data_IF_637571244986
#
_entry.id   IF_637571244986
#
_cell.length_a   1.000
_cell.length_b   1.000
_cell.length_c   1.000
_cell.angle_alpha   90.00
_cell.angle_beta   90.00
_cell.angle_gamma   90.00
#
_symmetry.space_group_name_H-M   'P 1'
#
loop_
_entity.id
_entity.type
_entity.pdbx_description
1 polymer ?
#
# COMPACT_ATOMS: atom_id res chain seq x y z
N UNK A 1 18.59 22.15 -3.86
CA UNK A 1 17.62 21.31 -4.42
C UNK A 1 17.89 20.69 -5.75
N UNK A 2 18.87 20.59 -6.15
CA UNK A 2 18.55 20.91 -7.78
C UNK A 2 19.47 19.43 -8.77
N UNK A 3 20.43 18.38 -7.91
CA UNK A 3 20.58 17.34 -7.98
C UNK A 3 19.85 16.19 -8.07
N UNK A 4 18.91 16.10 -7.00
CA UNK A 4 17.85 14.91 -6.98
C UNK A 4 16.83 14.30 -8.07
N UNK A 5 16.13 15.71 -8.91
CA UNK A 5 15.97 15.57 -10.24
C UNK A 5 17.02 15.05 -11.71
N UNK A 6 18.32 14.69 -11.25
CA UNK A 6 19.04 14.46 -12.07
C UNK A 6 19.32 12.97 -12.49
N UNK A 7 18.93 12.27 -11.31
CA UNK A 7 18.64 10.77 -11.28
C UNK A 7 17.71 10.33 -11.41
N UNK A 8 16.43 10.54 -11.79
CA UNK A 8 14.98 10.12 -11.79
C UNK A 8 15.06 9.17 -12.04
N UNK A 9 15.68 8.81 -13.70
CA UNK A 9 15.77 7.44 -14.36
C UNK A 9 16.68 6.34 -13.71
N UNK A 10 17.71 6.75 -12.60
CA UNK A 10 18.03 5.67 -11.77
C UNK A 10 16.96 4.83 -11.09
N UNK A 11 16.40 5.97 -10.16
CA UNK A 11 15.52 5.41 -9.09
C UNK A 11 14.32 4.70 -10.17
N UNK A 12 13.76 5.58 -11.08
CA UNK A 12 12.41 4.63 -11.89
C UNK A 12 13.20 3.45 -12.32
N UNK A 13 14.46 3.00 -12.82
CA UNK A 13 14.82 2.35 -13.55
C UNK A 13 15.26 0.56 -12.51
N UNK A 14 15.87 1.26 -11.32
CA UNK A 14 15.47 0.50 -10.18
C UNK A 14 14.57 -0.52 -9.28
N UNK A 15 12.94 0.62 -9.10
CA UNK A 15 11.67 0.47 -9.07
C UNK A 15 10.99 -0.77 -10.18
N UNK A 16 12.10 -0.11 -11.35
CA UNK A 16 11.15 -1.28 -12.54
C UNK A 16 11.28 -2.87 -12.14
N UNK A 17 13.54 -2.75 -11.85
CA UNK A 17 13.23 -3.63 -11.39
C UNK A 17 12.62 -4.37 -10.31
N UNK A 18 12.41 -3.93 -9.16
CA UNK A 18 11.73 -4.16 -8.09
C UNK A 18 10.25 -4.78 -8.22
N UNK A 19 9.59 -3.99 -9.41
CA UNK A 19 8.20 -4.45 -9.76
C UNK A 19 8.34 -5.77 -10.55
N UNK A 20 8.86 -6.13 -11.31
CA UNK A 20 9.18 -7.24 -12.16
C UNK A 20 9.40 -8.46 -11.32
N UNK A 21 10.58 -8.11 -10.27
CA UNK A 21 10.85 -9.04 -8.95
C UNK A 21 9.97 -9.45 -8.46
N UNK A 22 9.14 -8.86 -7.92
CA UNK A 22 7.98 -8.81 -7.29
C UNK A 22 7.03 -9.75 -7.94
N UNK A 23 6.74 -9.86 -9.22
CA UNK A 23 5.80 -10.19 -10.12
C UNK A 23 5.75 -11.67 -10.34
N UNK A 24 7.06 -11.65 -10.49
CA UNK A 24 7.89 -13.24 -10.81
C UNK A 24 8.06 -14.00 -10.01
N UNK A 25 8.72 -13.71 -8.70
CA UNK A 25 9.26 -14.69 -7.38
C UNK A 25 8.54 -14.56 -6.44
N UNK A 26 7.11 -15.29 -6.74
CA UNK A 26 6.32 -15.51 -5.11
C UNK A 26 6.76 -16.58 -4.07
N UNK A 27 7.45 -17.39 -4.67
CA UNK A 27 8.26 -18.48 -3.65
C UNK A 27 9.39 -17.89 -2.98
N UNK A 28 9.89 -16.55 -3.30
CA UNK A 28 11.31 -16.21 -2.62
C UNK A 28 10.03 -14.08 -1.83
N UNK A 29 8.96 -14.16 -2.01
CA UNK A 29 8.72 -13.10 -1.45
C UNK A 29 8.91 -12.86 -0.09
N UNK A 30 8.99 -13.72 1.21
CA UNK A 30 9.72 -13.67 2.60
C UNK A 30 10.71 -13.10 2.63
N UNK A 31 11.92 -13.44 1.44
CA UNK A 31 13.20 -12.49 1.40
C UNK A 31 13.40 -11.46 0.63
N UNK A 32 12.38 -11.33 -0.23
CA UNK A 32 12.40 -10.50 -1.27
C UNK A 32 11.96 -8.85 -0.86
N UNK A 33 10.70 -9.62 -0.58
CA UNK A 33 9.41 -8.37 -0.26
C UNK A 33 10.60 -7.11 0.92
N UNK A 34 10.45 -8.20 1.73
CA UNK A 34 10.94 -6.42 3.26
C UNK A 34 12.10 -5.66 2.59
N UNK A 35 12.91 -5.97 1.87
CA UNK A 35 13.87 -4.75 1.30
C UNK A 35 13.39 -3.77 0.11
N UNK A 36 12.39 -4.82 -0.69
CA UNK A 36 12.06 -4.25 -1.89
C UNK A 36 10.89 -3.12 -1.86
N UNK A 37 10.33 -3.48 -0.41
CA UNK A 37 8.90 -2.74 0.11
C UNK A 37 9.36 -1.69 0.39
N UNK A 38 10.15 -1.76 1.55
CA UNK A 38 10.88 0.00 2.18
C UNK A 38 11.96 0.55 0.88
N UNK A 39 12.35 -0.14 -0.33
CA UNK A 39 12.86 0.94 -1.28
C UNK A 39 11.54 1.26 -2.19
N UNK A 40 10.23 0.84 -2.23
CA UNK A 40 9.15 1.20 -3.05
C UNK A 40 8.47 2.39 -2.53
N UNK A 41 8.25 2.08 -1.04
CA UNK A 41 7.93 2.90 0.30
C UNK A 41 8.57 4.60 0.14
N UNK A 42 9.98 4.79 -0.04
CA UNK A 42 10.64 5.42 -0.45
C UNK A 42 10.57 6.19 -1.53
N UNK A 43 9.99 5.88 -2.59
CA UNK A 43 9.17 5.72 -3.80
C UNK A 43 8.36 6.53 -4.28
N UNK A 44 7.54 6.03 -3.29
CA UNK A 44 6.11 6.86 -3.33
C UNK A 44 5.90 8.24 -3.03
N UNK A 45 6.95 8.50 -1.80
CA UNK A 45 7.35 10.23 -1.45
C UNK A 45 8.48 10.55 -2.53
N UNK A 46 8.62 9.90 -3.85
CA UNK A 46 9.32 10.79 -4.81
C UNK A 46 9.06 12.44 -5.44
N UNK A 47 9.94 13.07 -5.53
CA UNK A 47 9.36 13.78 -5.95
C UNK A 47 8.89 14.07 -7.11
N UNK A 48 9.49 13.43 -7.92
CA UNK A 48 9.37 12.85 -9.51
C UNK A 48 7.93 11.88 -9.71
N UNK A 49 7.09 12.01 -10.42
CA UNK A 49 5.92 11.29 -10.68
C UNK A 49 6.07 10.43 -10.97
N UNK A 50 6.88 10.00 -12.55
CA UNK A 50 6.96 8.48 -12.53
C UNK A 50 7.72 8.22 -12.13
N UNK A 51 8.63 8.11 -11.06
CA UNK A 51 9.42 7.29 -9.93
C UNK A 51 8.08 7.23 -9.39
N UNK A 52 6.98 7.77 -8.48
CA UNK A 52 6.09 7.55 -7.54
C UNK A 52 4.74 6.49 -8.70
N UNK A 53 4.94 6.63 -9.72
CA UNK A 53 3.59 6.03 -10.11
C UNK A 53 4.19 4.01 -10.67
N UNK A 54 6.03 4.30 -11.05
CA UNK A 54 6.19 2.86 -10.80
C UNK A 54 6.24 2.29 -9.36
N UNK A 55 6.85 3.11 -8.86
CA UNK A 55 6.67 2.86 -7.29
C UNK A 55 5.58 2.17 -6.57
N UNK A 56 4.01 2.70 -6.90
CA UNK A 56 2.58 1.78 -7.01
C UNK A 56 2.50 0.62 -7.19
N UNK A 57 3.07 0.67 -8.97
CA UNK A 57 2.90 -0.56 -9.54
C UNK A 57 3.61 -1.62 -9.13
N UNK A 58 4.82 -1.36 -8.58
CA UNK A 58 5.87 -2.68 -7.69
C UNK A 58 5.24 -3.15 -6.65
N UNK A 59 4.61 -2.37 -5.55
CA UNK A 59 4.00 -2.89 -4.40
C UNK A 59 2.79 -3.62 -5.14
N UNK A 60 2.07 -3.10 -6.29
CA UNK A 60 0.56 -4.01 -6.61
C UNK A 60 0.55 -5.09 -6.46
N UNK A 61 1.36 -5.73 -7.13
CA UNK A 61 1.37 -7.57 -7.33
C UNK A 61 1.71 -8.44 -6.02
N UNK A 62 2.24 -8.08 -4.89
CA UNK A 62 2.72 -8.28 -3.76
C UNK A 62 1.93 -7.88 -2.41
N UNK A 63 0.49 -6.96 -3.01
CA UNK A 63 -0.39 -6.32 -1.72
C UNK A 63 -0.37 -7.60 -0.74
N UNK A 64 -1.21 -9.13 -1.19
CA UNK A 64 -1.77 -9.96 -0.33
C UNK A 64 -0.87 -10.36 0.71
N UNK A 65 0.66 -10.46 0.38
CA UNK A 65 2.28 -11.20 1.01
C UNK A 65 2.60 -9.63 2.00
N UNK A 66 1.95 -8.56 1.57
CA UNK A 66 2.58 -7.64 2.59
C UNK A 66 1.83 -7.49 3.61
N UNK A 67 0.62 -7.91 3.67
CA UNK A 67 -0.71 -8.21 5.09
C UNK A 67 0.14 -9.56 5.71
N UNK A 68 0.93 -10.29 5.16
CA UNK A 68 1.11 -10.98 5.82
C UNK A 68 2.79 -11.65 6.55
N UNK A 69 3.50 -10.73 5.93
CA UNK A 69 4.54 -10.66 5.88
C UNK A 69 4.94 -9.12 6.79
N UNK A 70 4.50 -8.37 6.11
CA UNK A 70 4.70 -6.86 6.89
C UNK A 70 3.72 -5.91 7.15
N UNK A 71 3.07 -7.09 8.36
CA UNK A 71 1.77 -6.31 8.98
C UNK A 71 2.00 -4.85 9.79
N UNK A 72 3.19 -4.91 10.25
CA UNK A 72 3.83 -3.43 11.30
C UNK A 72 3.65 -2.34 10.35
N UNK A 73 4.10 -2.91 8.50
CA UNK A 73 4.39 -1.81 7.74
C UNK A 73 3.22 -1.16 6.77
N UNK A 74 1.95 -1.68 7.17
CA UNK A 74 0.34 -1.64 6.64
C UNK A 74 0.25 0.04 6.72
N UNK A 75 0.11 -0.08 8.26
CA UNK A 75 -0.20 1.55 8.72
C UNK A 75 0.55 2.52 7.91
N UNK A 76 1.57 2.23 7.75
CA UNK A 76 2.71 3.17 7.19
C UNK A 76 2.33 3.12 5.46
N UNK A 77 2.31 2.27 4.73
CA UNK A 77 1.48 2.18 3.28
C UNK A 77 1.13 2.82 3.04
N UNK A 78 -0.82 2.54 4.02
CA UNK A 78 -1.91 3.30 3.99
C UNK A 78 -1.52 5.07 3.86
N UNK A 79 -0.44 5.29 4.93
CA UNK A 79 -0.60 6.98 5.43
C UNK A 79 0.25 7.38 4.19
N UNK A 80 1.50 6.95 3.99
CA UNK A 80 2.35 7.50 2.70
C UNK A 80 1.85 7.35 1.25
N UNK A 81 0.45 6.91 1.09
CA UNK A 81 -0.37 6.80 0.16
C UNK A 81 -1.44 7.56 -0.14
N UNK A 82 -1.97 7.49 0.83
CA UNK A 82 -3.10 8.97 1.06
C UNK A 82 -2.43 10.08 1.41
N UNK A 83 -0.68 10.20 1.93
CA UNK A 83 -0.06 11.62 2.31
C UNK A 83 0.33 11.98 0.11
N UNK A 84 0.67 10.58 -0.25
CA UNK A 84 1.04 11.49 -2.05
C UNK A 84 -0.30 12.19 -2.75
N UNK A 85 -1.93 11.82 -2.33
CA UNK A 85 -2.43 12.67 -2.71
C UNK A 85 -2.31 13.47 -2.65
N UNK A 86 -1.92 14.36 -1.48
CA UNK A 86 -2.30 15.99 -1.41
C UNK A 86 -1.20 16.82 -2.42
N UNK A 87 -0.07 16.15 -2.84
CA UNK A 87 0.84 16.63 -3.87
C UNK A 87 0.91 16.38 -4.93
N UNK A 88 -0.63 15.67 -5.46
CA UNK A 88 -0.66 15.66 -6.92
C UNK A 88 -1.55 16.46 -7.51
N UNK A 89 -1.31 16.93 -8.88
CA UNK A 89 -2.48 17.63 -9.63
C UNK A 89 -2.96 16.80 -10.49
N UNK A 90 -4.24 16.75 -10.58
CA UNK A 90 -5.27 15.82 -10.69
C UNK A 90 -4.80 15.35 -11.95
N UNK A 91 -3.44 15.26 -13.07
CA UNK A 91 -3.81 15.02 -14.64
C UNK A 91 -2.37 14.12 -14.45
N UNK A 92 -1.65 14.03 -13.32
CA UNK A 92 0.08 13.36 -12.95
C UNK A 92 -0.25 11.95 -13.73
N UNK A 93 0.55 11.38 -14.29
CA UNK A 93 1.08 10.07 -14.56
C UNK A 93 1.00 8.85 -13.36
N UNK A 94 1.21 9.39 -12.29
CA UNK A 94 1.26 8.61 -10.85
C UNK A 94 -0.12 8.39 -10.24
N UNK A 95 -1.36 9.17 -10.86
CA UNK A 95 -2.68 9.19 -9.79
C UNK A 95 -3.26 8.29 -10.56
N UNK A 96 -3.20 7.28 -12.00
CA UNK A 96 -3.72 6.03 -12.10
C UNK A 96 -3.47 5.29 -11.94
N UNK A 97 -1.63 5.59 -11.11
CA UNK A 97 -1.11 3.81 -10.15
C UNK A 97 -1.51 4.38 -8.48
N UNK A 98 -1.98 5.40 -7.93
CA UNK A 98 -1.86 4.96 -6.89
C UNK A 98 -3.29 4.91 -6.65
N UNK A 99 -4.26 5.48 -7.62
CA UNK A 99 -5.83 4.85 -7.35
C UNK A 99 -6.08 3.77 -7.36
N UNK A 100 -5.20 2.90 -8.53
CA UNK A 100 -5.15 1.00 -8.27
C UNK A 100 -4.11 0.84 -7.25
N UNK A 101 -3.77 1.25 -6.86
CA UNK A 101 -2.87 0.97 -5.17
C UNK A 101 -3.80 1.17 -4.06
N UNK A 102 -4.46 2.20 -3.68
CA UNK A 102 -5.49 2.11 -3.15
C UNK A 102 -6.94 1.15 -2.95
N UNK A 103 -7.20 1.08 -4.07
CA UNK A 103 -7.97 -0.09 -4.37
C UNK A 103 -7.36 -1.86 -4.04
N UNK A 104 -6.66 -1.89 -4.06
CA UNK A 104 -5.88 -3.21 -4.12
C UNK A 104 -5.51 -3.45 -1.97
N UNK A 105 -5.30 -1.98 -2.08
CA UNK A 105 -4.95 -1.89 -0.29
C UNK A 105 -6.15 -2.49 0.50
N UNK A 106 -7.25 -1.68 -0.06
CA UNK A 106 -8.86 -1.90 0.52
C UNK A 106 -9.09 -3.19 0.41
N UNK A 107 -8.83 -3.82 -1.21
CA UNK A 107 -9.63 -5.27 -1.52
C UNK A 107 -8.81 -5.87 -1.15
N UNK A 108 -7.79 -6.10 -0.45
CA UNK A 108 -6.75 -7.24 0.28
C UNK A 108 -6.96 -7.32 1.88
N UNK A 109 -7.13 -5.85 1.96
CA UNK A 109 -7.54 -5.83 3.71
C UNK A 109 -8.63 -6.44 4.42
N UNK A 110 -9.46 -6.41 3.10
CA UNK A 110 -10.89 -6.65 3.45
C UNK A 110 -10.71 -8.43 3.17
N UNK A 111 -9.64 -9.05 2.37
CA UNK A 111 -9.53 -10.89 2.73
C UNK A 111 -8.74 -10.75 3.81
N UNK A 112 -7.48 -10.55 4.06
CA UNK A 112 -7.00 -10.89 5.11
C UNK A 112 -7.82 -10.93 6.68
N UNK A 113 -8.65 -9.61 6.50
CA UNK A 113 -9.73 -9.30 7.78
C UNK A 113 -10.60 -10.61 7.48
N UNK A 114 -11.19 -11.22 6.96
CA UNK A 114 -12.33 -12.15 6.62
C UNK A 114 -11.74 -14.19 6.96
N UNK A 115 -10.08 -13.47 6.36
CA UNK A 115 -9.30 -14.91 6.62
C UNK A 115 -9.02 -14.98 7.86
N UNK A 116 -8.85 -14.01 8.57
CA UNK A 116 -8.49 -13.45 10.76
C UNK A 116 -10.10 -14.35 10.84
N UNK A 117 -10.95 -14.07 10.66
CA UNK A 117 -11.88 -14.35 11.23
C UNK A 117 -12.53 -16.11 10.84
N UNK A 118 -12.22 -16.42 10.07
CA UNK A 118 -12.34 -17.64 9.94
C UNK A 118 -11.60 -18.63 10.60
N UNK A 119 -10.52 -18.15 10.85
CA UNK A 119 -9.34 -19.02 12.05
C UNK A 119 -10.39 -19.22 12.93
N UNK A 120 -10.71 -18.10 13.81
CA UNK A 120 -11.10 -17.91 15.08
C UNK A 120 -11.99 -18.88 15.31
N UNK A 121 -13.10 -19.26 14.30
CA UNK A 121 -14.51 -20.03 13.87
C UNK A 121 -13.86 -21.50 14.22
N UNK A 122 -12.94 -22.14 13.63
CA UNK A 122 -12.35 -23.06 13.60
C UNK A 122 -11.86 -23.59 14.99
N UNK A 123 -11.44 -23.16 16.26
CA UNK A 123 -10.44 -23.57 17.35
C UNK A 123 -11.99 -23.35 18.51
N UNK A 124 -13.18 -23.20 18.42
CA UNK A 124 -14.47 -23.11 19.14
C UNK A 124 -14.39 -24.51 19.40
N UNK A 125 -14.02 -25.44 20.08
CA UNK A 125 -14.33 -26.86 21.01
C UNK A 125 -13.28 -26.88 22.07
N UNK A 126 -13.78 -26.83 23.40
CA UNK A 126 -12.72 -26.65 24.81
C UNK A 126 -12.77 -25.39 25.30
N UNK A 127 -13.23 -24.74 26.56
CA UNK A 127 -13.28 -24.99 27.79
C UNK A 127 -12.76 -22.99 28.16
N UNK A 128 -13.50 -22.64 28.71
CA UNK A 128 -13.18 -22.04 30.35
C UNK A 128 -12.75 -20.66 30.65
N UNK A 129 -12.78 -19.66 30.86
CA UNK A 129 -12.91 -18.59 31.87
C UNK A 129 -11.28 -17.95 32.32
N UNK A 130 -11.26 -16.72 31.96
CA UNK A 130 -10.67 -15.58 32.87
C UNK A 130 -10.85 -14.25 31.87
N UNK A 131 -10.83 -13.56 32.63
CA UNK A 131 -10.81 -11.64 32.24
C UNK A 131 -10.01 -11.24 32.63
N UNK A 132 -9.03 -10.85 31.42
CA UNK A 132 -8.32 -9.58 31.78
C UNK A 132 -8.22 -8.76 30.50
N UNK A 133 -9.19 -8.32 30.06
CA UNK A 133 -9.12 -6.87 28.88
C UNK A 133 -7.45 -6.23 28.75
N UNK A 134 -6.49 -6.03 28.53
CA UNK A 134 -5.47 -5.63 28.40
C UNK A 134 -6.04 -5.08 26.86
N UNK A 135 -6.44 -3.77 27.06
CA UNK A 135 -6.56 -2.93 25.64
C UNK A 135 -5.15 -2.77 25.17
N UNK A 136 -5.48 -3.31 23.85
CA UNK A 136 -4.21 -2.98 23.14
C UNK A 136 -4.21 -0.91 22.42
N UNK A 137 -3.31 -1.07 22.33
CA UNK A 137 -3.15 0.56 21.93
C UNK A 137 -4.16 0.38 20.96
N UNK A 138 -5.32 1.42 20.58
CA UNK A 138 -6.08 1.71 19.30
C UNK A 138 -5.17 2.43 18.73
N UNK A 139 -4.57 1.51 17.48
CA UNK A 139 -4.11 1.86 16.61
C UNK A 139 -5.16 3.15 15.44
N UNK A 140 -5.14 3.71 15.45
CA UNK A 140 -6.14 5.16 14.50
C UNK A 140 -5.65 5.00 12.86
N UNK A 141 -6.67 3.86 13.02
CA UNK A 141 -6.82 3.19 11.52
C UNK A 141 -7.62 4.78 10.83
N UNK A 142 -6.33 5.70 10.09
CA UNK A 142 -7.64 6.52 8.89
C UNK A 142 -9.04 6.07 8.93
N UNK A 143 -9.87 6.55 9.16
CA UNK A 143 -11.20 6.49 8.99
C UNK A 143 -11.51 6.71 7.64
N UNK A 144 -11.90 6.16 6.80
CA UNK A 144 -12.58 6.11 5.22
C UNK A 144 -13.29 7.36 5.04
N UNK A 145 -13.71 7.95 6.33
CA UNK A 145 -14.49 9.35 6.35
C UNK A 145 -13.59 10.26 5.90
N UNK A 146 -12.41 10.30 6.41
CA UNK A 146 -11.21 11.62 6.12
C UNK A 146 -10.66 11.11 4.67
N UNK A 147 -10.49 10.17 4.68
CA UNK A 147 -9.66 9.71 2.96
C UNK A 147 -11.02 9.75 2.13
N UNK A 148 -12.06 9.31 1.89
CA UNK A 148 -12.98 9.87 0.73
C UNK A 148 -13.20 11.28 0.25
N UNK A 149 -13.43 12.62 1.06
CA UNK A 149 -13.27 13.78 0.11
C UNK A 149 -11.76 14.13 -0.29
N UNK A 150 -10.88 13.38 -0.15
CA UNK A 150 -9.53 13.20 -0.59
C UNK A 150 -9.60 12.88 -2.31
N UNK A 151 -10.51 11.74 -2.58
CA UNK A 151 -10.98 11.27 -3.99
C UNK A 151 -11.98 12.19 -4.79
N UNK A 152 -12.58 13.24 -4.01
CA UNK A 152 -13.42 14.46 -4.61
C UNK A 152 -13.34 14.96 -5.95
N UNK A 153 -11.34 15.46 -6.25
CA UNK A 153 -11.32 16.36 -6.95
C UNK A 153 -11.25 15.24 -8.52
N UNK A 154 -10.95 13.68 -8.45
CA UNK A 154 -10.84 12.90 -9.71
C UNK A 154 -12.43 12.47 -9.74
N UNK A 155 -13.13 12.78 -8.98
CA UNK A 155 -14.76 12.07 -9.51
C UNK A 155 -15.55 13.52 -10.35
N UNK A 156 -14.57 14.22 -10.41
CA UNK A 156 -15.32 15.73 -11.41
C UNK A 156 -14.43 15.55 -12.71
N UNK A 157 -14.19 14.39 -13.19
CA UNK A 157 -13.83 14.38 -14.67
C UNK A 157 -14.54 13.53 -15.30
N UNK A 158 -15.23 14.48 -16.20
CA UNK A 158 -15.99 13.78 -17.25
C UNK A 158 -15.79 12.49 -17.96
N UNK A 159 -15.82 11.27 -17.48
CA UNK A 159 -15.85 10.36 -18.43
C UNK A 159 -15.91 10.31 -19.75
N UNK A 160 -16.05 11.28 -20.80
CA UNK A 160 -16.15 11.22 -21.93
C UNK A 160 -15.49 11.24 -23.38
N UNK A 161 -14.78 9.90 -23.63
CA UNK A 161 -14.80 9.58 -24.83
C UNK A 161 -14.05 8.54 -24.68
#
# INVERSE_FOLDING_TARGET
SASNRKHWEVRHGALLGIKYLLSVSKERLPVLLPPAFASALEGLEDEDDDVRAVSCDAISPAMESVWAILPDQTNKLVSVTWASFYELDELSASTSSLMRLVSRIYTTADVDRDRADHLVVSNMDDEDSDDSSEGLPQEKTLEMSELVPRLFPFFRHPSTK
#
